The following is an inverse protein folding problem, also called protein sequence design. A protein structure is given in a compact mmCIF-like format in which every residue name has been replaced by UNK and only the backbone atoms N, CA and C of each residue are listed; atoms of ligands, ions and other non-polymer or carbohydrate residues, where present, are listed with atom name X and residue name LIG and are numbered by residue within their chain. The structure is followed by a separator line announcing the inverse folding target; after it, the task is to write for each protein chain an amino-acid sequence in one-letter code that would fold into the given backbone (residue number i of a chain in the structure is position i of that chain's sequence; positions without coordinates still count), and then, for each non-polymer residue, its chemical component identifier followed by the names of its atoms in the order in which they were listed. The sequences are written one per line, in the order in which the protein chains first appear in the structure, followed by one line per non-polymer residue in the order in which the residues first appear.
data_IF_096996289100
#
_entry.id   IF_096996289100
#
_cell.length_a   1.000
_cell.length_b   1.000
_cell.length_c   1.000
_cell.angle_alpha   90.00
_cell.angle_beta   90.00
_cell.angle_gamma   90.00
#
_symmetry.space_group_name_H-M   'P 1'
#
loop_
_entity.id
_entity.type
_entity.pdbx_description
1 polymer ?
#
# COMPACT_ATOMS: atom_id res chain seq x y z
N UNK A 1 -24.73 3.89 -3.80
CA UNK A 1 -24.07 4.60 -5.15
C UNK A 1 -22.80 5.67 -4.83
N UNK A 2 -21.42 5.33 -4.95
CA UNK A 2 -20.62 6.48 -4.98
C UNK A 2 -20.93 7.94 -6.06
N UNK A 3 -21.46 9.17 -5.36
CA UNK A 3 -21.53 10.17 -6.27
C UNK A 3 -20.12 11.32 -6.38
N UNK A 4 -19.78 11.52 -6.90
CA UNK A 4 -18.89 12.66 -7.28
C UNK A 4 -19.49 13.77 -6.81
N UNK A 5 -19.55 13.97 -5.80
CA UNK A 5 -20.18 15.67 -6.08
C UNK A 5 -19.21 16.68 -6.39
N UNK A 6 -20.06 17.30 -7.61
CA UNK A 6 -19.10 17.81 -9.10
C UNK A 6 -19.01 19.45 -8.26
N UNK A 7 -19.45 20.11 -7.36
CA UNK A 7 -19.08 21.56 -6.67
C UNK A 7 -18.53 21.55 -5.85
N UNK A 8 -17.29 20.55 -5.23
CA UNK A 8 -16.62 20.85 -3.87
C UNK A 8 -15.14 21.63 -4.57
N UNK A 9 -14.76 22.77 -3.73
CA UNK A 9 -13.26 23.29 -4.15
C UNK A 9 -12.41 22.36 -3.27
N UNK A 10 -11.06 22.40 -3.10
CA UNK A 10 -10.07 21.81 -2.45
C UNK A 10 -9.99 22.95 -0.98
N UNK A 11 -10.15 22.04 -0.33
CA UNK A 11 -9.98 23.08 1.19
C UNK A 11 -9.36 21.83 2.34
N UNK A 12 -7.94 22.64 2.57
CA UNK A 12 -6.85 21.96 3.31
C UNK A 12 -7.40 21.30 4.30
N UNK A 13 -7.27 20.83 5.38
CA UNK A 13 -7.59 20.22 6.57
C UNK A 13 -7.41 21.04 7.51
N UNK A 14 -8.16 21.56 8.15
CA UNK A 14 -8.56 22.92 8.90
C UNK A 14 -9.28 22.60 11.00
N UNK A 15 -9.81 21.40 10.75
CA UNK A 15 -10.20 21.14 11.74
C UNK A 15 -9.74 20.93 12.95
N UNK A 16 -10.32 21.77 14.56
CA UNK A 16 -9.81 21.54 15.58
C UNK A 16 -9.88 20.54 16.71
N UNK A 17 -11.34 20.36 16.70
CA UNK A 17 -12.65 19.18 17.21
C UNK A 17 -13.23 18.25 16.45
N UNK A 18 -13.20 17.25 17.01
CA UNK A 18 -13.99 16.11 16.55
C UNK A 18 -15.33 16.46 16.37
N UNK A 19 -15.86 17.36 16.55
CA UNK A 19 -17.15 18.14 16.08
C UNK A 19 -16.91 18.58 14.56
N UNK A 20 -15.78 19.19 14.73
CA UNK A 20 -15.82 20.12 13.73
C UNK A 20 -15.54 19.40 12.42
N UNK A 21 -14.58 18.11 12.48
CA UNK A 21 -14.78 17.03 11.18
C UNK A 21 -16.18 16.47 11.11
N UNK A 22 -16.89 16.32 11.80
CA UNK A 22 -18.19 15.28 12.05
C UNK A 22 -19.21 16.36 11.12
N UNK A 23 -19.17 17.89 11.73
CA UNK A 23 -19.85 18.98 10.76
C UNK A 23 -19.61 19.00 9.60
N UNK A 24 -17.89 18.76 9.37
CA UNK A 24 -17.43 18.60 7.50
C UNK A 24 -17.92 17.44 6.73
N UNK A 25 -18.11 16.58 7.49
CA UNK A 25 -18.33 15.34 6.73
C UNK A 25 -19.71 15.33 6.51
N UNK A 26 -20.61 15.59 7.24
CA UNK A 26 -21.75 15.94 6.73
C UNK A 26 -22.23 16.72 5.97
N UNK A 27 -21.30 17.85 5.97
CA UNK A 27 -21.79 19.01 4.56
C UNK A 27 -21.10 18.60 3.32
N UNK A 28 -20.17 17.57 3.46
CA UNK A 28 -19.91 17.08 2.34
C UNK A 28 -20.68 15.69 2.07
N UNK A 29 -21.76 15.63 2.67
CA UNK A 29 -22.15 14.19 2.60
C UNK A 29 -21.35 12.76 2.44
N UNK A 30 -20.29 12.95 3.60
CA UNK A 30 -19.54 11.49 3.65
C UNK A 30 -20.01 10.85 4.60
N UNK A 31 -20.54 9.98 4.85
CA UNK A 31 -20.92 8.96 5.70
C UNK A 31 -19.91 8.30 6.18
N UNK A 32 -18.79 8.82 6.61
CA UNK A 32 -18.11 8.18 7.23
C UNK A 32 -18.28 7.84 8.89
N UNK A 33 -18.05 6.99 9.42
CA UNK A 33 -18.61 6.44 11.07
C UNK A 33 -16.83 6.82 11.68
N UNK A 34 -17.42 7.64 12.70
CA UNK A 34 -15.97 8.53 13.49
C UNK A 34 -16.99 7.50 15.01
N UNK A 35 -16.27 6.73 15.87
CA UNK A 35 -16.64 6.58 17.09
C UNK A 35 -16.01 7.39 17.93
N UNK A 36 -16.85 8.05 19.48
CA UNK A 36 -16.00 8.62 20.28
C UNK A 36 -14.64 7.26 21.24
N UNK A 37 -15.06 6.49 21.20
CA UNK A 37 -13.90 5.26 22.29
C UNK A 37 -13.20 4.70 21.02
N UNK A 38 -11.76 4.21 20.91
CA UNK A 38 -11.15 3.60 20.39
C UNK A 38 -10.88 2.28 21.03
N UNK A 39 -11.53 1.86 22.15
CA UNK A 39 -11.01 0.47 22.64
C UNK A 39 -11.31 -0.66 22.01
N UNK A 40 -11.94 -1.13 21.10
CA UNK A 40 -12.20 -1.81 19.75
C UNK A 40 -11.03 -2.33 19.17
N UNK A 41 -9.88 -1.09 19.13
CA UNK A 41 -8.75 -1.33 18.03
C UNK A 41 -7.93 -1.92 18.91
N UNK A 42 -7.50 -2.60 20.09
CA UNK A 42 -7.46 -3.17 21.02
C UNK A 42 -7.64 -4.60 20.73
N UNK A 43 -8.52 -5.08 19.88
CA UNK A 43 -8.77 -6.48 19.61
C UNK A 43 -8.32 -7.19 18.73
N UNK A 44 -7.77 -8.55 19.11
CA UNK A 44 -7.17 -9.15 18.20
C UNK A 44 -7.78 -9.92 16.91
N UNK A 45 -7.07 -10.03 16.08
CA UNK A 45 -7.69 -10.86 14.82
C UNK A 45 -6.92 -11.96 14.94
N UNK A 46 -8.52 -13.09 14.64
CA UNK A 46 -7.86 -14.71 14.56
C UNK A 46 -8.47 -14.97 13.71
N UNK A 47 -8.20 -15.63 12.33
CA UNK A 47 -8.54 -16.59 11.60
C UNK A 47 -7.96 -17.14 11.04
N UNK A 48 -8.04 -18.93 11.18
CA UNK A 48 -7.29 -19.96 11.20
C UNK A 48 -5.61 -19.56 11.50
N UNK A 49 -4.83 -19.73 10.75
CA UNK A 49 -3.70 -19.94 11.30
C UNK A 49 -3.21 -17.75 11.65
N UNK A 50 -3.95 -16.94 11.14
CA UNK A 50 -3.69 -14.95 10.68
C UNK A 50 -3.99 -15.48 12.57
N UNK A 51 -2.64 -14.89 13.06
CA UNK A 51 -3.39 -13.84 14.43
C UNK A 51 -2.52 -12.74 14.59
N UNK A 52 -3.43 -11.68 14.53
CA UNK A 52 -2.70 -9.99 14.29
C UNK A 52 -3.24 -9.53 15.63
N UNK A 53 -2.30 -9.08 16.90
CA UNK A 53 -2.36 -8.80 17.75
C UNK A 53 -3.65 -7.58 18.42
N UNK A 54 -3.61 -7.05 17.63
CA UNK A 54 -4.63 -5.71 17.60
C UNK A 54 -4.93 -5.30 16.33
N UNK A 55 -5.88 -4.24 15.94
CA UNK A 55 -6.42 -3.69 14.77
C UNK A 55 -5.80 -2.71 13.50
N UNK A 56 -4.61 -2.17 14.47
CA UNK A 56 -3.79 -1.49 13.90
C UNK A 56 -2.66 -1.79 12.55
N UNK A 57 -2.06 -1.29 11.75
CA UNK A 57 -0.77 -1.73 11.46
C UNK A 57 -0.19 -0.99 10.37
N UNK A 58 0.83 -1.22 10.03
CA UNK A 58 1.70 -0.15 9.14
C UNK A 58 1.71 -0.30 7.61
N UNK A 59 1.56 0.50 7.11
CA UNK A 59 1.35 0.42 5.93
C UNK A 59 3.31 0.15 5.11
N UNK A 60 3.61 -0.72 3.43
CA UNK A 60 4.55 -0.77 3.51
C UNK A 60 4.93 0.86 2.58
N UNK A 61 5.95 1.42 3.31
CA UNK A 61 6.67 3.22 3.38
C UNK A 61 7.67 3.39 2.75
N UNK A 62 8.17 3.35 1.58
CA UNK A 62 9.76 3.14 1.04
C UNK A 62 10.32 3.87 1.32
N UNK A 63 11.69 3.68 1.72
CA UNK A 63 12.44 4.64 2.59
C UNK A 63 13.72 5.15 2.10
N UNK A 64 13.62 4.44 0.29
CA UNK A 64 15.01 4.72 -0.10
C UNK A 64 16.15 4.78 0.34
N UNK A 65 16.51 4.40 1.16
CA UNK A 65 18.09 3.69 2.51
C UNK A 65 18.53 3.33 2.29
N UNK A 66 18.19 1.59 1.35
CA UNK A 66 19.20 0.83 1.42
C UNK A 66 20.54 0.76 1.04
N UNK A 67 21.28 0.22 1.31
CA UNK A 67 22.62 0.66 0.77
C UNK A 67 22.63 -0.08 -0.67
N UNK A 68 23.56 0.06 -1.44
CA UNK A 68 23.76 -0.10 -2.72
C UNK A 68 23.72 -1.22 -3.37
N UNK A 69 23.96 -2.30 -2.36
CA UNK A 69 23.56 -3.63 -2.84
C UNK A 69 22.39 -4.51 -2.09
N UNK A 70 21.43 -3.23 -2.13
CA UNK A 70 20.21 -3.78 -2.08
C UNK A 70 19.35 -3.97 -0.56
N UNK A 71 20.98 -4.14 0.09
CA UNK A 71 20.52 -4.69 1.89
C UNK A 71 20.20 -3.79 2.63
N UNK A 72 19.49 -4.13 3.70
CA UNK A 72 19.00 -3.12 4.66
C UNK A 72 20.06 -2.45 5.41
N UNK A 73 20.26 -1.08 5.28
CA UNK A 73 21.17 -0.02 6.03
C UNK A 73 20.78 -0.07 7.49
N UNK A 74 21.79 1.32 8.18
CA UNK A 74 21.51 1.52 9.49
C UNK A 74 19.92 2.22 9.48
N UNK A 75 20.01 3.08 8.05
CA UNK A 75 18.32 3.66 8.19
C UNK A 75 17.16 3.03 8.28
N UNK A 76 17.25 1.93 8.08
CA UNK A 76 16.06 0.68 7.36
C UNK A 76 15.99 -0.12 9.08
N UNK A 77 17.59 -0.19 9.70
CA UNK A 77 17.29 -0.90 10.91
C UNK A 77 16.70 0.14 11.57
N UNK A 78 16.52 1.72 11.21
CA UNK A 78 15.80 2.64 12.52
C UNK A 78 14.55 2.88 12.20
N UNK A 79 14.06 3.00 10.50
CA UNK A 79 12.69 3.02 10.51
C UNK A 79 12.03 1.65 11.38
N UNK A 80 12.66 0.69 10.53
CA UNK A 80 11.87 -0.72 11.72
C UNK A 80 11.86 -0.53 13.24
N UNK A 81 12.74 0.04 13.53
CA UNK A 81 12.85 0.12 14.87
C UNK A 81 11.81 0.90 15.60
N UNK A 82 11.82 2.01 15.27
CA UNK A 82 10.52 3.29 15.31
C UNK A 82 8.99 2.50 15.02
N UNK A 83 8.93 2.17 13.84
CA UNK A 83 7.62 1.21 13.40
C UNK A 83 7.22 0.00 14.76
N UNK A 84 8.24 -1.02 14.91
CA UNK A 84 8.41 -2.05 15.79
C UNK A 84 7.98 -1.37 17.41
N UNK A 85 8.56 -0.49 17.47
CA UNK A 85 8.02 0.51 19.28
C UNK A 85 7.01 1.14 19.19
N UNK A 86 6.04 1.17 17.97
CA UNK A 86 4.55 1.93 17.47
C UNK A 86 3.36 1.23 18.18
N UNK A 87 3.30 -0.38 19.10
CA UNK A 87 3.10 -1.18 18.98
C UNK A 87 1.73 -1.49 18.51
N UNK A 88 1.64 -1.49 17.12
CA UNK A 88 1.03 -1.90 16.02
C UNK A 88 0.90 -3.57 16.14
N UNK A 89 -0.11 -4.47 15.90
CA UNK A 89 -0.16 -6.17 15.48
C UNK A 89 0.61 -5.88 14.16
N UNK A 90 0.91 -5.60 13.13
CA UNK A 90 1.07 -5.90 12.27
C UNK A 90 1.68 -4.87 11.36
N UNK A 91 3.31 -5.21 10.38
CA UNK A 91 3.93 -4.12 10.19
C UNK A 91 4.09 -4.95 8.58
N UNK A 92 3.54 -4.17 7.93
CA UNK A 92 3.74 -4.65 6.39
C UNK A 92 5.50 -3.56 5.78
N UNK A 93 6.58 -4.34 5.48
CA UNK A 93 7.17 -3.67 4.86
C UNK A 93 7.16 -3.63 3.56
N UNK A 94 8.41 -2.25 3.39
CA UNK A 94 8.47 -1.26 2.06
C UNK A 94 8.65 -2.28 0.71
N UNK A 95 8.10 -2.33 -0.44
CA UNK A 95 8.49 -2.42 -1.41
C UNK A 95 9.69 -3.23 -1.70
N UNK A 96 10.15 -3.89 -1.71
CA UNK A 96 11.47 -4.74 -1.80
C UNK A 96 12.00 -5.58 -3.31
N UNK A 97 12.55 -4.83 -4.09
CA UNK A 97 12.69 -5.23 -5.49
C UNK A 97 13.38 -6.89 -5.34
N UNK A 98 12.35 -7.62 -6.61
CA UNK A 98 12.65 -8.96 -6.54
C UNK A 98 14.17 -9.39 -7.71
N UNK A 99 14.71 -7.89 -8.09
CA UNK A 99 15.83 -8.36 -8.71
C UNK A 99 16.56 -6.85 -9.02
N UNK A 100 17.96 -6.62 -9.06
CA UNK A 100 18.63 -5.19 -9.55
C UNK A 100 17.96 -4.47 -10.47
N UNK A 101 17.67 -4.94 -11.89
CA UNK A 101 16.95 -4.53 -12.73
C UNK A 101 15.68 -3.81 -12.63
N UNK A 102 14.83 -4.42 -11.77
CA UNK A 102 13.52 -4.32 -11.72
C UNK A 102 13.67 -2.89 -10.24
N UNK A 103 14.19 -2.24 -9.84
CA UNK A 103 14.26 -1.18 -8.85
C UNK A 103 13.80 -0.06 -9.47
N UNK A 104 13.35 1.13 -8.71
CA UNK A 104 12.81 1.96 -8.87
C UNK A 104 13.49 3.59 -8.71
N UNK A 105 14.72 2.81 -7.65
CA UNK A 105 15.70 3.59 -7.02
C UNK A 105 17.42 2.66 -6.57
N UNK A 106 18.16 3.14 -6.90
CA UNK A 106 19.45 2.39 -6.20
C UNK A 106 19.55 2.52 -4.59
N UNK A 107 18.92 3.04 -4.07
CA UNK A 107 18.59 3.01 -2.43
C UNK A 107 17.09 2.07 -1.93
N UNK A 108 16.27 1.61 -3.19
CA UNK A 108 15.47 0.88 -2.99
C UNK A 108 16.25 -0.39 -2.27
N UNK A 109 15.44 -1.10 -1.61
CA UNK A 109 15.66 -2.98 -0.76
C UNK A 109 15.75 -3.65 -2.23
N UNK A 110 16.67 -4.62 -2.24
CA UNK A 110 16.43 -5.87 -3.15
C UNK A 110 16.72 -6.84 -1.94
N UNK A 111 15.81 -7.95 -2.15
CA UNK A 111 16.20 -9.19 -1.75
C UNK A 111 17.04 -10.26 -2.11
N UNK A 112 18.26 -10.82 -1.46
CA UNK A 112 18.95 -11.72 -2.78
C UNK A 112 19.57 -12.93 -1.61
N UNK A 113 20.25 -13.54 -2.71
CA UNK A 113 20.50 -15.11 -1.70
C UNK A 113 21.54 -14.22 -1.09
N UNK A 114 22.53 -13.00 -1.71
CA UNK A 114 23.83 -12.70 -0.96
C UNK A 114 23.75 -11.95 0.21
N UNK A 115 22.15 -11.16 0.48
CA UNK A 115 21.96 -10.04 1.39
C UNK A 115 21.18 -10.64 2.35
N UNK A 116 20.37 -12.16 2.20
CA UNK A 116 19.05 -12.90 2.95
C UNK A 116 19.82 -12.54 4.63
N UNK A 117 20.89 -12.78 5.00
CA UNK A 117 21.57 -13.06 6.61
C UNK A 117 21.09 -11.70 6.72
N UNK A 118 21.56 -10.41 6.22
CA UNK A 118 20.77 -8.74 6.80
C UNK A 118 19.12 -8.60 7.00
N UNK A 119 18.80 -9.22 5.58
CA UNK A 119 17.26 -9.55 6.09
C UNK A 119 16.78 -10.08 7.42
N UNK A 120 17.64 -11.12 7.56
CA UNK A 120 17.23 -11.81 8.79
C UNK A 120 17.40 -11.47 10.05
N UNK A 121 18.77 -10.58 10.20
CA UNK A 121 18.72 -9.43 11.08
C UNK A 121 17.45 -9.00 11.42
N UNK A 122 17.43 -7.75 10.04
CA UNK A 122 16.14 -7.07 10.45
C UNK A 122 15.08 -7.53 10.76
N UNK A 123 14.73 -8.41 10.23
CA UNK A 123 13.21 -9.50 10.60
C UNK A 123 13.27 -9.60 12.20
N UNK A 124 14.57 -10.49 12.16
CA UNK A 124 14.68 -10.86 13.96
C UNK A 124 14.86 -9.87 14.75
N UNK A 125 15.51 -8.88 14.48
CA UNK A 125 15.53 -7.85 15.20
C UNK A 125 14.35 -6.80 15.67
N UNK A 126 13.78 -6.48 14.09
CA UNK A 126 12.01 -5.95 14.42
C UNK A 126 11.14 -6.62 15.86
N UNK A 127 11.00 -8.13 15.02
CA UNK A 127 10.71 -8.97 16.10
C UNK A 127 10.31 -8.54 17.33
N UNK A 128 11.76 -8.62 17.92
CA UNK A 128 12.10 -8.46 19.48
C UNK A 128 11.19 -7.21 20.18
N UNK A 129 12.18 -6.04 19.12
CA UNK A 129 11.55 -4.78 19.51
C UNK A 129 10.48 -4.62 19.77
N UNK A 130 8.96 -5.01 18.10
CA UNK A 130 7.76 -5.04 18.48
C UNK A 130 7.14 -5.61 19.38
N UNK A 131 7.66 -6.95 19.59
CA UNK A 131 7.01 -8.25 20.98
C UNK A 131 7.08 -7.22 22.23
N UNK A 132 8.42 -6.75 22.47
CA UNK A 132 8.49 -6.14 24.01
C UNK A 132 7.40 -5.22 23.84
N UNK A 133 7.22 -4.68 22.73
CA UNK A 133 6.38 -3.15 23.12
C UNK A 133 4.68 -3.78 23.28
N UNK A 134 4.34 -5.10 22.50
CA UNK A 134 2.93 -5.22 22.62
C UNK A 134 2.92 -6.04 23.85
N UNK A 135 3.88 -6.38 24.45
CA UNK A 135 3.82 -7.42 25.51
C UNK A 135 3.72 -6.59 26.82
N UNK A 136 4.94 -4.94 26.69
CA UNK A 136 4.10 -3.83 27.88
C UNK A 136 2.71 -3.12 28.20
N UNK A 137 2.62 -3.46 26.71
CA UNK A 137 0.69 -3.20 26.48
C UNK A 137 0.10 -4.49 26.73
N UNK A 138 0.52 -4.82 27.37
CA UNK A 138 -0.92 -6.40 27.29
C UNK A 138 -1.12 -6.88 26.37
N UNK A 139 -0.86 -6.64 25.31
CA UNK A 139 -0.95 -7.81 23.89
C UNK A 139 -0.24 -9.33 24.30
N UNK A 140 -1.05 -9.86 23.77
CA UNK A 140 -0.91 -11.37 23.74
C UNK A 140 -0.30 -11.57 22.10
N UNK A 141 0.49 -13.17 21.69
CA UNK A 141 0.58 -13.12 20.67
C UNK A 141 1.84 -11.86 20.06
N UNK A 142 2.63 -12.55 19.10
CA UNK A 142 3.42 -11.64 18.60
C UNK A 142 2.81 -10.77 17.69
N UNK A 143 4.11 -10.31 17.01
CA UNK A 143 3.38 -8.71 15.96
C UNK A 143 4.13 -9.68 14.56
N UNK A 144 3.18 -9.74 13.66
CA UNK A 144 3.14 -9.89 12.41
C UNK A 144 3.91 -9.05 11.51
N UNK A 145 4.89 -9.81 10.92
CA UNK A 145 6.12 -8.97 9.67
C UNK A 145 5.63 -9.39 8.55
N UNK A 146 5.15 -8.72 7.16
CA UNK A 146 4.95 -9.36 6.14
C UNK A 146 6.03 -8.44 4.96
N UNK A 147 6.65 -9.17 4.17
CA UNK A 147 7.58 -8.52 3.44
C UNK A 147 6.48 -7.91 1.70
N UNK A 148 6.55 -6.98 1.24
CA UNK A 148 6.26 -6.30 0.25
C UNK A 148 6.96 -6.75 -0.94
N UNK A 149 7.23 -8.09 -1.64
CA UNK A 149 8.12 -8.22 -3.18
C UNK A 149 7.33 -7.14 -4.10
N UNK A 150 8.13 -6.53 -4.85
CA UNK A 150 7.90 -5.67 -6.27
C UNK A 150 8.63 -6.17 -7.05
N UNK A 151 7.85 -5.86 -8.52
CA UNK A 151 8.81 -5.10 -9.39
C UNK A 151 8.54 -4.21 -10.13
N UNK A 152 9.52 -3.16 -10.61
CA UNK A 152 8.94 -1.63 -10.39
C UNK A 152 8.30 -1.07 -11.73
N UNK A 153 8.22 -2.16 -12.36
CA UNK A 153 7.61 -2.14 -13.93
C UNK A 153 7.89 -1.01 -15.03
N UNK A 154 7.08 0.31 -15.19
CA UNK A 154 7.40 1.45 -15.57
C UNK A 154 7.85 2.21 -14.76
N UNK A 155 8.39 2.10 -13.90
CA UNK A 155 9.29 2.96 -12.55
C UNK A 155 10.51 2.14 -12.30
N UNK A 156 10.72 1.51 -13.30
CA UNK A 156 12.22 0.69 -12.60
C UNK A 156 13.22 1.68 -13.54
N UNK A 157 14.27 1.49 -12.95
CA UNK A 157 16.00 2.42 -13.56
C UNK A 157 16.84 0.98 -13.26
N UNK A 158 17.84 1.46 -14.78
CA UNK A 158 19.37 0.97 -14.95
C UNK A 158 20.23 1.56 -14.18
N UNK A 159 21.04 1.05 -13.61
CA UNK A 159 22.11 2.14 -13.23
C UNK A 159 21.96 3.48 -12.87
N UNK A 160 21.03 3.67 -12.11
CA UNK A 160 20.39 5.00 -11.82
C UNK A 160 19.59 5.51 -12.70
N UNK A 161 19.69 5.74 -13.47
CA UNK A 161 19.23 5.58 -15.27
C UNK A 161 17.62 4.97 -15.10
N UNK A 162 16.67 6.40 -15.88
CA UNK A 162 14.95 5.35 -15.92
C UNK A 162 15.53 4.46 -17.12
N UNK A 163 14.73 3.23 -16.69
CA UNK A 163 14.91 2.26 -17.52
C UNK A 163 13.31 1.60 -17.57
N UNK A 164 12.47 2.33 -17.79
CA UNK A 164 10.66 2.00 -18.03
C UNK A 164 10.52 0.28 -18.67
N UNK A 165 10.26 -0.79 -17.82
CA UNK A 165 9.90 -2.03 -18.53
C UNK A 165 8.29 -2.31 -18.21
N UNK A 166 7.85 -1.97 -19.54
CA UNK A 166 5.74 -1.66 -19.43
C UNK A 166 5.24 -2.74 -19.60
N UNK A 167 4.13 -3.38 -19.15
CA UNK A 167 3.60 -3.99 -20.14
C UNK A 167 2.85 -3.84 -21.17
N UNK A 168 2.38 -2.06 -21.40
CA UNK A 168 1.88 -1.51 -22.42
C UNK A 168 2.46 -0.36 -22.85
N UNK A 169 2.09 0.27 -23.86
CA UNK A 169 2.47 1.98 -24.04
C UNK A 169 1.59 2.76 -23.54
N UNK A 170 1.78 4.17 -22.75
CA UNK A 170 0.39 5.03 -22.26
C UNK A 170 1.13 6.20 -22.13
N UNK A 171 0.98 6.80 -23.37
CA UNK A 171 1.62 8.84 -23.28
C UNK A 171 1.38 9.32 -22.10
N UNK A 172 0.10 9.14 -21.56
CA UNK A 172 -0.15 9.54 -19.86
C UNK A 172 0.91 9.23 -19.04
N UNK A 173 0.96 7.74 -18.79
CA UNK A 173 1.55 7.16 -17.99
C UNK A 173 3.11 7.15 -17.52
N UNK A 174 3.65 7.42 -19.47
CA UNK A 174 4.87 7.92 -19.71
C UNK A 174 5.32 9.21 -19.05
N UNK A 175 4.29 10.31 -19.75
CA UNK A 175 4.39 11.73 -19.61
C UNK A 175 4.95 11.94 -17.69
N UNK A 176 3.89 11.38 -17.17
CA UNK A 176 4.08 11.09 -15.63
C UNK A 176 5.27 11.09 -14.83
N UNK A 177 6.02 10.49 -15.55
CA UNK A 177 7.47 10.11 -15.13
C UNK A 177 8.52 10.80 -16.01
N UNK A 178 8.27 11.47 -16.99
CA UNK A 178 8.94 12.19 -18.25
C UNK A 178 9.83 11.10 -18.67
N UNK A 179 9.39 10.08 -19.13
CA UNK A 179 10.41 8.76 -20.53
C UNK A 179 9.57 9.19 -21.40
N UNK A 180 10.68 9.47 -22.79
CA UNK A 180 9.99 8.61 -23.97
C UNK A 180 9.32 7.95 -24.31
N UNK A 181 8.52 7.25 -25.52
CA UNK A 181 8.13 6.26 -25.69
C UNK A 181 9.56 4.58 -26.05
N UNK A 182 10.71 5.03 -26.58
CA UNK A 182 11.85 4.72 -26.86
C UNK A 182 12.86 4.51 -25.74
N UNK A 183 12.77 5.08 -24.40
CA UNK A 183 13.44 4.89 -23.30
C UNK A 183 12.66 3.64 -22.49
N UNK A 184 13.60 2.44 -22.47
CA UNK A 184 13.26 1.59 -21.80
C UNK A 184 12.71 0.24 -22.98
N UNK A 185 11.84 -1.06 -22.01
CA UNK A 185 11.14 -2.06 -22.91
C UNK A 185 9.51 -2.20 -22.90
N UNK A 186 8.98 -2.55 -23.67
CA UNK A 186 7.58 -3.30 -23.57
C UNK A 186 8.36 -4.76 -23.28
N UNK A 187 7.68 -5.29 -22.16
CA UNK A 187 8.16 -6.44 -21.61
C UNK A 187 7.53 -8.02 -22.12
N UNK A 188 8.01 -8.64 -22.97
CA UNK A 188 7.08 -10.02 -23.63
C UNK A 188 6.87 -10.80 -22.50
N UNK A 189 5.65 -11.91 -23.25
CA UNK A 189 5.39 -12.86 -22.40
C UNK A 189 6.05 -14.01 -22.16
N UNK A 190 7.37 -13.91 -22.63
CA UNK A 190 8.49 -15.00 -22.39
C UNK A 190 9.15 -14.15 -21.26
N UNK A 191 9.19 -13.02 -20.89
CA UNK A 191 10.22 -12.50 -20.04
C UNK A 191 9.35 -12.01 -18.66
N UNK A 192 7.62 -12.16 -18.77
CA UNK A 192 6.58 -12.37 -17.77
C UNK A 192 7.17 -14.05 -17.23
N UNK A 193 7.22 -14.70 -17.98
CA UNK A 193 7.18 -16.10 -17.29
C UNK A 193 8.20 -16.36 -16.36
N UNK A 194 9.75 -16.17 -17.01
CA UNK A 194 10.42 -16.01 -16.58
C UNK A 194 10.53 -15.12 -15.31
N UNK A 195 9.78 -13.62 -15.04
CA UNK A 195 9.91 -12.93 -13.66
C UNK A 195 8.96 -13.73 -12.70
N UNK A 196 8.11 -14.21 -13.54
CA UNK A 196 7.82 -15.71 -12.38
C UNK A 196 8.30 -16.29 -11.54
N UNK A 197 9.25 -17.21 -12.20
CA UNK A 197 10.24 -17.85 -11.60
C UNK A 197 10.96 -17.38 -10.12
N UNK A 198 11.51 -15.77 -10.79
CA UNK A 198 12.09 -14.97 -9.94
C UNK A 198 11.35 -14.65 -8.75
N UNK A 199 10.35 -14.15 -8.58
CA UNK A 199 9.57 -14.27 -7.66
C UNK A 199 8.95 -14.98 -6.50
N UNK A 200 9.45 -16.45 -7.16
CA UNK A 200 8.92 -17.69 -6.61
C UNK A 200 10.27 -17.80 -5.91
N UNK A 201 11.38 -17.55 -6.55
CA UNK A 201 12.80 -17.64 -5.70
C UNK A 201 12.55 -16.41 -4.39
N UNK A 202 12.33 -15.40 -4.76
CA UNK A 202 12.10 -14.67 -3.80
C UNK A 202 11.48 -14.14 -2.44
N UNK A 203 10.30 -15.18 -2.87
CA UNK A 203 9.45 -15.67 -1.74
C UNK A 203 9.75 -16.46 -0.69
N UNK A 204 10.92 -17.51 -1.43
CA UNK A 204 11.13 -18.61 -0.75
C UNK A 204 12.25 -17.84 0.50
N UNK A 205 13.23 -17.15 -0.31
CA UNK A 205 14.11 -16.20 0.68
C UNK A 205 13.39 -14.93 1.82
N UNK A 206 12.26 -14.61 1.27
CA UNK A 206 11.46 -14.00 2.67
C UNK A 206 10.94 -14.49 3.70
N UNK A 207 10.73 -16.01 3.66
CA UNK A 207 10.50 -16.84 4.75
C UNK A 207 12.16 -17.43 5.13
N UNK A 208 12.90 -17.51 4.51
CA UNK A 208 14.31 -18.06 5.34
C UNK A 208 14.66 -16.54 6.08
N UNK A 209 14.61 -15.02 5.61
CA UNK A 209 14.72 -14.28 6.26
C UNK A 209 13.82 -13.98 7.33
N UNK A 210 13.06 -15.40 7.76
CA UNK A 210 11.97 -15.35 9.56
C UNK A 210 10.77 -13.81 8.81
N UNK A 211 10.48 -13.55 7.86
CA UNK A 211 9.11 -12.73 7.58
C UNK A 211 7.66 -13.88 7.78
N UNK A 212 7.03 -13.60 8.48
CA UNK A 212 5.50 -14.56 8.72
C UNK A 212 4.88 -14.39 7.18
N UNK A 213 5.14 -13.73 6.25
CA UNK A 213 4.41 -13.95 4.89
C UNK A 213 5.43 -12.78 4.03
N UNK A 214 4.63 -12.93 2.58
CA UNK A 214 5.15 -12.87 1.63
C UNK A 214 3.80 -12.05 1.25
N UNK A 215 3.42 -10.77 0.87
CA UNK A 215 3.00 -9.96 -0.06
C UNK A 215 3.54 -9.26 -1.87
N UNK A 216 2.89 -10.30 -2.58
CA UNK A 216 2.81 -9.57 -4.37
C UNK A 216 2.01 -8.41 -4.90
N UNK A 217 3.26 -7.62 -4.72
CA UNK A 217 2.71 -6.20 -5.08
C UNK A 217 1.57 -6.23 -6.42
N UNK A 218 0.54 -5.98 -6.15
CA UNK A 218 -0.14 -5.38 -7.14
C UNK A 218 -1.44 -4.18 -6.87
N UNK A 219 -0.55 -3.43 -7.14
CA UNK A 219 -0.81 -1.53 -7.10
C UNK A 219 -0.09 -0.48 -7.61
N UNK A 220 -0.75 0.60 -7.96
CA UNK A 220 0.01 1.94 -7.65
C UNK A 220 0.89 1.90 -9.10
N UNK A 221 0.35 1.10 -10.31
CA UNK A 221 0.72 1.05 -11.73
C UNK A 221 2.15 0.63 -11.74
N UNK A 222 2.35 0.05 -10.44
CA UNK A 222 3.86 -1.53 -10.75
C UNK A 222 3.13 -2.57 -11.45
N UNK A 223 4.71 -3.64 -12.08
CA UNK A 223 3.90 -4.26 -13.24
C UNK A 223 3.07 -5.24 -12.70
N UNK A 224 2.31 -5.90 -11.91
CA UNK A 224 1.31 -6.66 -11.58
C UNK A 224 0.16 -5.81 -11.77
N UNK A 225 -0.12 -4.60 -11.27
CA UNK A 225 -1.30 -3.60 -11.43
C UNK A 225 -1.15 -3.12 -12.40
N UNK A 226 0.17 -2.75 -13.56
CA UNK A 226 -0.52 -2.21 -14.81
C UNK A 226 -0.60 -3.66 -15.74
N UNK A 227 -0.20 -4.62 -15.71
CA UNK A 227 -1.01 -6.15 -16.12
C UNK A 227 -2.50 -5.82 -16.47
N UNK A 228 -3.16 -5.64 -15.37
CA UNK A 228 -4.32 -5.61 -14.78
C UNK A 228 -5.20 -4.55 -15.89
N UNK A 229 -4.65 -3.76 -15.72
CA UNK A 229 -5.07 -2.29 -17.31
C UNK A 229 -4.15 -2.53 -18.35
N UNK A 230 -4.17 -3.92 -18.81
CA UNK A 230 -3.38 -4.26 -20.22
C UNK A 230 -4.17 -4.52 -21.25
N UNK A 231 -5.88 -3.91 -21.36
CA UNK A 231 -6.49 -4.41 -21.92
C UNK A 231 -6.09 -4.17 -23.61
N UNK A 232 -5.32 -3.49 -24.13
CA UNK A 232 -4.94 -2.86 -25.16
C UNK A 232 -3.36 -4.01 -25.50
N UNK A 233 -3.35 -4.87 -24.70
CA UNK A 233 -1.70 -5.85 -24.97
C UNK A 233 -2.79 -7.10 -25.93
N UNK A 234 -3.28 -6.99 -27.06
CA UNK A 234 -3.60 -7.72 -27.83
C UNK A 234 -3.10 -9.17 -27.99
N UNK A 235 -3.47 -10.64 -28.39
CA UNK A 235 -2.45 -11.40 -28.52
C UNK A 235 -1.58 -11.68 -27.65
N UNK A 236 -1.91 -11.93 -26.36
CA UNK A 236 -0.95 -11.52 -25.06
C UNK A 236 -1.39 -12.61 -24.28
N UNK A 237 -0.48 -13.96 -23.53
CA UNK A 237 -1.71 -14.25 -22.62
C UNK A 237 -1.56 -14.07 -21.42
N UNK A 238 -0.99 -12.42 -21.04
CA UNK A 238 -0.69 -11.04 -20.22
C UNK A 238 -1.56 -9.92 -19.88
N UNK A 239 -2.62 -10.22 -21.37
CA UNK A 239 -3.12 -9.23 -21.86
C UNK A 239 -4.40 -9.29 -22.25
N UNK A 240 -4.68 -7.93 -23.37
CA UNK A 240 -6.16 -8.23 -23.82
C UNK A 240 -7.89 -7.97 -22.88
N UNK A 241 -8.60 -8.56 -23.68
CA UNK A 241 -9.99 -8.08 -22.92
C UNK A 241 -10.30 -8.50 -21.58
N UNK A 242 -9.43 -10.31 -21.32
CA UNK A 242 -9.46 -11.18 -20.74
C UNK A 242 -9.08 -10.75 -19.20
N UNK A 243 -9.82 -10.98 -18.29
CA UNK A 243 -9.56 -10.75 -17.04
C UNK A 243 -8.17 -11.26 -16.37
N UNK A 244 -8.60 -12.87 -16.92
CA UNK A 244 -8.35 -14.26 -16.53
C UNK A 244 -6.12 -13.79 -16.90
N UNK A 245 -6.20 -13.46 -18.41
CA UNK A 245 -4.85 -13.30 -18.87
C UNK A 245 -4.62 -12.01 -18.06
N UNK A 246 -4.78 -10.76 -17.78
CA UNK A 246 -4.57 -9.82 -17.53
C UNK A 246 -3.71 -9.99 -16.10
N UNK A 247 -4.20 -11.16 -15.24
CA UNK A 247 -4.23 -11.36 -13.72
C UNK A 247 -3.15 -12.30 -13.51
N UNK A 248 -3.03 -13.03 -14.75
CA UNK A 248 -2.10 -14.44 -14.81
C UNK A 248 -0.83 -14.61 -14.10
N UNK A 249 -0.04 -13.49 -14.16
CA UNK A 249 0.91 -13.44 -13.65
C UNK A 249 0.90 -13.09 -12.12
N UNK A 250 0.20 -12.45 -11.45
CA UNK A 250 -0.14 -12.77 -9.86
C UNK A 250 -0.61 -13.82 -9.72
N UNK A 251 -1.88 -14.46 -10.77
CA UNK A 251 -2.52 -15.53 -9.86
C UNK A 251 -1.40 -16.88 -9.95
N UNK A 252 -0.68 -16.92 -10.88
CA UNK A 252 0.32 -18.04 -11.35
C UNK A 252 1.23 -18.40 -10.36
N UNK A 253 2.03 -16.76 -10.02
CA UNK A 253 2.84 -16.35 -8.87
C UNK A 253 2.46 -16.97 -7.04
N UNK A 254 1.28 -16.94 -6.79
CA UNK A 254 0.28 -17.32 -5.62
C UNK A 254 0.37 -18.30 -5.80
N UNK A 255 -0.53 -19.30 -6.73
CA UNK A 255 -0.91 -20.70 -7.26
C UNK A 255 0.82 -21.50 -6.92
N UNK A 256 1.61 -21.46 -7.14
CA UNK A 256 2.90 -21.89 -7.11
C UNK A 256 3.55 -21.39 -5.64
N UNK A 257 3.22 -20.58 -5.09
CA UNK A 257 3.57 -20.40 -3.74
C UNK A 257 2.84 -21.14 -2.89
N UNK A 258 1.50 -21.15 -2.99
CA UNK A 258 0.46 -21.98 -2.07
C UNK A 258 0.60 -23.76 -2.12
N UNK A 259 1.34 -23.81 -3.78
CA UNK A 259 1.97 -25.21 -3.95
C UNK A 259 2.71 -25.29 -2.70
N UNK A 260 4.10 -24.55 -3.36
CA UNK A 260 5.18 -25.21 -2.15
C UNK A 260 5.50 -24.82 -0.97
N UNK A 261 4.68 -24.01 -0.15
CA UNK A 261 4.12 -24.04 1.30
C UNK A 261 2.87 -24.34 1.60
N UNK A 262 2.37 -25.86 0.99
CA UNK A 262 1.10 -26.62 1.21
C UNK A 262 0.93 -26.94 2.43
N UNK A 263 2.40 -27.64 2.99
CA UNK A 263 2.31 -27.96 4.21
C UNK A 263 2.83 -27.09 5.13
N UNK A 264 3.49 -25.96 5.07
CA UNK A 264 3.51 -24.53 6.06
C UNK A 264 2.22 -23.57 5.92
N UNK A 265 1.51 -24.07 6.60
CA UNK A 265 0.53 -22.66 6.80
C UNK A 265 0.55 -21.72 7.20
N UNK A 266 1.57 -21.45 8.12
CA UNK A 266 1.91 -20.29 8.81
C UNK A 266 2.65 -19.06 7.81
N UNK A 267 3.38 -19.66 7.18
CA UNK A 267 3.78 -18.68 5.90
C UNK A 267 2.34 -17.96 5.28
N UNK A 268 2.47 -16.50 5.22
CA UNK A 268 1.44 -16.45 4.72
C UNK A 268 1.62 -15.53 3.01
N UNK A 269 0.72 -15.87 2.21
CA UNK A 269 0.60 -15.32 1.19
C UNK A 269 -0.33 -14.45 1.00
N UNK A 270 0.23 -13.27 0.22
CA UNK A 270 -0.72 -12.36 0.32
C UNK A 270 -0.24 -11.39 -0.84
N UNK A 271 -1.59 -10.27 -0.87
CA UNK A 271 -0.88 -9.35 -2.16
C UNK A 271 -1.68 -7.95 -1.40
N UNK A 272 -0.98 -6.93 -1.26
CA UNK A 272 -1.76 -5.59 -1.53
C UNK A 272 -2.22 -4.85 -2.97
N UNK A 273 -3.41 -4.89 -3.30
CA UNK A 273 -3.98 -4.71 -4.76
C UNK A 273 -4.43 -3.59 -4.47
N UNK A 274 -4.67 -2.59 -5.27
CA UNK A 274 -5.09 -1.41 -6.39
C UNK A 274 -6.55 -2.26 -6.48
N UNK A 275 -7.51 -1.56 -6.09
CA UNK A 275 -9.17 -2.05 -6.80
C UNK A 275 -9.91 -1.41 -7.63
N UNK A 276 -9.08 0.39 -7.90
CA UNK A 276 -9.68 1.38 -8.22
C UNK A 276 -8.28 2.05 -8.79
N UNK A 277 -7.82 2.83 -9.94
CA UNK A 277 -6.88 3.73 -10.43
C UNK A 277 -7.25 5.02 -10.82
N UNK A 278 -8.41 4.82 -11.25
CA UNK A 278 -9.49 6.18 -11.89
C UNK A 278 -8.33 6.94 -13.17
N UNK A 279 -8.01 5.69 -13.74
CA UNK A 279 -7.98 5.64 -15.85
C UNK A 279 -8.54 5.79 -16.20
N UNK A 280 -9.16 6.13 -17.44
CA UNK A 280 -10.04 6.28 -18.34
C UNK A 280 -9.76 5.24 -18.83
N UNK A 281 -11.14 3.24 -19.27
CA UNK A 281 -10.78 2.65 -19.93
C UNK A 281 -10.41 2.96 -21.39
N UNK A 282 -9.18 2.11 -22.46
CA UNK A 282 -8.71 1.12 -22.02
C UNK A 282 -7.58 0.83 -21.10
N UNK A 283 -7.40 2.02 -20.41
CA UNK A 283 -5.78 2.26 -19.55
C UNK A 283 -6.07 1.89 -18.07
N UNK A 284 -7.32 1.82 -17.87
CA UNK A 284 -7.46 1.71 -16.05
C UNK A 284 -8.46 0.46 -15.92
N UNK A 285 -7.91 0.37 -14.56
CA UNK A 285 -8.35 -0.91 -13.40
C UNK A 285 -9.19 -0.66 -12.80
N UNK A 286 -10.47 -1.34 -12.37
CA UNK A 286 -11.65 -1.14 -11.54
C UNK A 286 -12.76 0.05 -11.87
N UNK A 287 -12.44 0.51 -12.82
CA UNK A 287 -13.59 1.64 -13.70
C UNK A 287 -14.46 0.95 -14.91
N UNK A 288 -15.08 2.02 -15.39
CA UNK A 288 -16.69 1.34 -16.17
C UNK A 288 -15.90 1.37 -17.28
N UNK A 289 -15.88 0.94 -18.54
CA UNK A 289 -15.98 0.72 -20.30
C UNK A 289 -16.50 1.61 -20.49
N UNK A 290 -16.54 3.39 -20.14
CA UNK A 290 -16.69 4.03 -21.18
C UNK A 290 -15.98 4.89 -22.43
N UNK A 291 -16.55 5.00 -23.37
CA UNK A 291 -15.31 5.91 -24.34
C UNK A 291 -14.94 7.05 -23.81
N UNK A 292 -13.70 7.68 -23.92
CA UNK A 292 -13.86 8.80 -23.62
C UNK A 292 -14.26 9.68 -22.30
N UNK A 293 -14.36 8.76 -21.38
CA UNK A 293 -14.63 9.16 -19.68
C UNK A 293 -13.16 10.30 -19.90
N UNK A 294 -13.53 10.98 -18.83
CA UNK A 294 -12.34 11.89 -17.95
C UNK A 294 -12.01 11.22 -16.65
N UNK A 295 -10.82 11.01 -16.25
CA UNK A 295 -9.71 11.43 -15.06
C UNK A 295 -10.65 12.17 -14.05
N UNK A 296 -11.26 11.65 -12.82
CA UNK A 296 -11.23 10.37 -12.71
C UNK A 296 -12.46 9.25 -13.04
N UNK A 297 -11.98 8.52 -13.61
CA UNK A 297 -13.02 7.61 -14.19
C UNK A 297 -13.85 6.89 -13.26
N UNK A 298 -15.29 6.52 -13.45
CA UNK A 298 -16.52 5.82 -13.09
C UNK A 298 -15.61 4.39 -12.05
N UNK A 299 -16.01 4.90 -11.13
CA UNK A 299 -15.71 2.74 -10.29
C UNK A 299 -16.52 1.93 -10.85
N UNK A 300 -15.90 1.11 -11.30
CA UNK A 300 -16.67 -0.49 -11.30
C UNK A 300 -15.73 -1.11 -10.65
N UNK A 301 -16.29 -1.89 -9.44
CA UNK A 301 -15.54 -3.22 -9.24
C UNK A 301 -15.79 -4.66 -9.29
N UNK A 302 -16.34 -4.47 -10.50
CA UNK A 302 -16.50 -6.23 -10.92
C UNK A 302 -15.47 -6.66 -11.27
N UNK A 303 -14.38 -6.64 -11.95
CA UNK A 303 -13.00 -7.16 -12.34
C UNK A 303 -12.28 -7.33 -11.04
N UNK A 304 -12.50 -6.17 -10.22
CA UNK A 304 -11.25 -6.36 -8.88
C UNK A 304 -12.05 -7.14 -8.25
N UNK A 305 -13.52 -7.19 -7.81
CA UNK A 305 -13.77 -8.33 -7.00
C UNK A 305 -14.08 -9.85 -7.23
N UNK A 306 -13.52 -10.22 -8.98
CA UNK A 306 -13.68 -11.42 -9.87
C UNK A 306 -12.14 -11.89 -9.51
N UNK A 307 -11.40 -10.75 -9.40
CA UNK A 307 -10.12 -11.43 -9.02
C UNK A 307 -9.58 -11.52 -7.80
N UNK A 308 -9.98 -10.40 -6.53
CA UNK A 308 -10.39 -11.24 -5.31
C UNK A 308 -11.09 -12.41 -4.66
N UNK A 309 -11.93 -13.05 -5.38
CA UNK A 309 -12.68 -14.17 -5.61
C UNK A 309 -11.80 -15.62 -5.90
N UNK A 310 -10.84 -14.85 -7.27
CA UNK A 310 -10.01 -16.26 -7.80
C UNK A 310 -8.29 -16.22 -6.36
N UNK A 311 -8.50 -15.55 -5.83
CA UNK A 311 -7.27 -14.89 -5.14
C UNK A 311 -7.54 -15.90 -3.64
N UNK A 312 -8.93 -15.83 -3.15
CA UNK A 312 -9.85 -16.14 -2.24
C UNK A 312 -9.87 -18.11 -2.44
N UNK A 313 -10.28 -18.36 -3.43
CA UNK A 313 -10.14 -19.66 -4.28
C UNK A 313 -8.86 -20.40 -3.97
N UNK A 314 -7.71 -19.49 -4.08
CA UNK A 314 -6.24 -20.16 -3.97
C UNK A 314 -6.15 -19.99 -2.49
N UNK A 315 -6.93 -19.93 -1.75
CA UNK A 315 -7.08 -19.77 -0.05
C UNK A 315 -6.22 -18.69 0.26
N UNK A 316 -5.95 -17.33 -0.15
CA UNK A 316 -5.24 -16.41 0.45
C UNK A 316 -6.24 -15.57 0.90
N UNK A 317 -6.31 -15.62 2.51
CA UNK A 317 -6.87 -15.21 3.61
C UNK A 317 -6.85 -14.02 4.05
N UNK A 318 -5.53 -13.27 3.59
CA UNK A 318 -5.38 -11.45 3.72
C UNK A 318 -5.34 -10.92 2.53
N UNK A 319 -5.46 -9.73 2.56
CA UNK A 319 -5.65 -8.91 1.75
C UNK A 319 -5.32 -7.12 2.06
N UNK A 320 -4.65 -6.11 1.19
CA UNK A 320 -4.31 -5.13 1.96
C UNK A 320 -5.18 -4.21 0.65
N UNK A 321 -5.92 -3.62 0.86
CA UNK A 321 -6.59 -3.07 -0.24
C UNK A 321 -6.11 -1.39 -0.25
N UNK A 322 -5.71 -0.80 -1.51
CA UNK A 322 -5.46 0.48 -2.06
C UNK A 322 -5.86 0.76 -3.19
N UNK A 323 -5.59 2.14 -3.20
CA UNK A 323 -6.47 2.73 -4.92
C UNK A 323 -5.19 4.08 -5.88
N UNK A 324 -5.20 4.04 -6.84
CA UNK A 324 -4.79 5.02 -7.49
C UNK A 324 -3.45 5.03 -7.58
N UNK A 325 -2.41 5.48 -8.55
CA UNK A 325 -1.69 5.69 -8.67
C UNK A 325 -0.82 6.90 -7.90
N UNK A 326 0.59 6.66 -6.75
CA UNK A 326 1.11 7.86 -6.46
C UNK A 326 2.09 8.45 -7.28
N UNK A 327 1.96 8.27 -8.32
CA UNK A 327 3.10 8.58 -9.38
C UNK A 327 2.06 9.69 -10.45
N UNK A 328 0.68 9.14 -10.58
CA UNK A 328 -0.17 9.72 -11.64
C UNK A 328 -1.54 9.80 -10.61
N UNK A 329 -1.92 11.43 -10.55
CA UNK A 329 -2.69 12.50 -9.78
C UNK A 329 -3.23 11.52 -8.64
N UNK A 330 -2.02 11.29 -7.83
CA UNK A 330 -2.21 11.20 -6.37
C UNK A 330 -3.35 11.53 -5.29
N UNK A 331 -4.11 12.42 -5.10
CA UNK A 331 -4.49 12.31 -4.57
C UNK A 331 -5.69 11.22 -4.50
N UNK A 332 -5.76 10.16 -5.55
CA UNK A 332 -6.59 9.03 -5.35
C UNK A 332 -5.85 7.76 -4.79
N UNK A 333 -4.48 7.49 -4.68
CA UNK A 333 -3.67 6.93 -3.71
C UNK A 333 -3.58 7.85 -2.27
N UNK A 334 -3.57 8.58 -1.90
CA UNK A 334 -2.81 9.62 -0.99
C UNK A 334 -3.23 11.00 -0.90
N UNK A 335 -4.24 11.57 -0.50
CA UNK A 335 -4.95 12.78 -0.15
C UNK A 335 -3.84 13.90 0.61
N UNK A 336 -3.89 15.17 0.15
CA UNK A 336 -2.38 15.77 0.54
C UNK A 336 -3.35 17.09 0.60
N UNK A 337 -3.07 18.12 1.65
CA UNK A 337 -2.92 19.35 2.10
C UNK A 337 -2.20 20.45 1.14
N UNK A 338 -1.23 19.81 1.13
CA UNK A 338 -0.04 20.48 -0.17
C UNK A 338 0.64 19.31 -1.25
N UNK A 339 0.12 19.80 -2.20
CA UNK A 339 1.37 18.95 -3.53
C UNK A 339 2.90 18.93 -3.54
N UNK A 340 2.95 17.74 -3.89
CA UNK A 340 4.19 18.10 -4.33
C UNK A 340 4.70 19.21 -5.23
N UNK A 341 5.78 19.67 -5.80
CA UNK A 341 6.65 20.67 -6.53
C UNK A 341 5.63 20.48 -7.89
N UNK A 342 4.98 21.31 -8.56
CA UNK A 342 4.74 21.22 -9.90
C UNK A 342 3.61 20.32 -9.94
N UNK A 343 2.81 19.72 -9.18
CA UNK A 343 1.83 18.93 -9.23
C UNK A 343 0.19 20.35 -8.79
N UNK A 344 -1.15 19.99 -9.88
CA UNK A 344 -2.15 20.93 -9.97
C UNK A 344 -3.07 20.67 -8.62
N UNK A 345 -3.52 21.28 -8.05
CA UNK A 345 -4.35 20.44 -7.13
C UNK A 345 -6.08 19.82 -7.50
N UNK A 346 -6.34 18.76 -7.12
CA UNK A 346 -7.57 17.96 -7.69
C UNK A 346 -8.97 19.23 -7.15
N UNK A 347 -9.76 18.73 -8.05
CA UNK A 347 -11.40 19.63 -8.46
C UNK A 347 -12.35 18.77 -7.71
N UNK A 348 -11.73 18.40 -5.49
CA UNK A 348 -12.53 17.92 -4.84
C UNK A 348 -11.61 18.22 -3.65
N UNK A 349 -12.21 17.79 -2.60
CA UNK A 349 -12.14 18.61 -0.99
C UNK A 349 -11.31 16.95 -0.82
N UNK A 350 -10.30 17.19 -0.31
CA UNK A 350 -9.38 16.10 0.42
C UNK A 350 -9.97 14.63 1.19
N UNK A 351 -11.09 15.36 2.06
CA UNK A 351 -11.56 14.02 2.84
C UNK A 351 -12.60 13.26 2.00
N UNK A 352 -13.25 14.07 0.67
CA UNK A 352 -13.40 12.74 -0.27
C UNK A 352 -12.10 11.96 -1.34
N UNK A 353 -11.40 12.53 -1.14
CA UNK A 353 -10.24 11.59 -1.45
C UNK A 353 -9.70 10.60 -0.92
N UNK A 354 -9.98 10.74 0.65
CA UNK A 354 -9.60 9.57 1.79
C UNK A 354 -10.87 9.16 1.42
N UNK A 355 -12.03 9.19 1.70
CA UNK A 355 -13.05 8.74 1.77
C UNK A 355 -13.64 7.88 0.88
N UNK A 356 -13.07 8.26 -0.38
CA UNK A 356 -12.86 7.12 -1.64
C UNK A 356 -12.30 5.74 -1.83
N UNK A 357 -11.00 5.87 -0.67
CA UNK A 357 -10.23 4.71 -0.52
C UNK A 357 -11.09 3.90 0.73
N UNK A 358 -11.41 4.10 1.45
CA UNK A 358 -12.31 4.08 2.56
C UNK A 358 -13.65 2.91 2.15
N UNK A 359 -14.46 3.85 1.22
CA UNK A 359 -15.42 3.13 0.91
C UNK A 359 -15.18 1.86 -0.23
N UNK A 360 -13.94 1.92 -1.28
CA UNK A 360 -13.78 0.81 -1.76
C UNK A 360 -13.38 -0.62 -1.39
N UNK A 361 -12.64 -0.31 0.20
CA UNK A 361 -12.42 -1.21 0.63
C UNK A 361 -13.60 -1.60 1.63
N UNK A 362 -14.67 -0.84 2.17
CA UNK A 362 -15.63 -1.23 2.86
C UNK A 362 -16.44 -1.97 1.74
N UNK A 363 -16.54 -1.76 0.51
CA UNK A 363 -17.90 -2.52 -0.45
C UNK A 363 -17.18 -3.99 -0.63
N UNK A 364 -15.57 -3.95 -0.69
CA UNK A 364 -14.93 -5.17 -1.22
C UNK A 364 -15.69 -5.79 0.58
N UNK A 365 -14.64 -5.48 1.24
CA UNK A 365 -15.04 -6.16 2.65
C UNK A 365 -16.64 -6.58 2.82
N UNK A 366 -17.76 -6.25 2.27
CA UNK A 366 -19.12 -6.36 2.04
C UNK A 366 -19.57 -7.67 1.34
N UNK A 367 -18.51 -7.84 0.56
CA UNK A 367 -18.94 -8.77 -1.11
C UNK A 367 -17.52 -10.18 -0.53
N UNK A 368 -17.09 -9.81 -0.11
CA UNK A 368 -15.77 -11.17 0.38
C UNK A 368 -16.16 -11.62 0.87
N UNK A 369 -16.15 -13.18 1.17
CA UNK A 369 -16.03 -14.13 2.39
C UNK A 369 -16.12 -13.52 3.68
N UNK A 370 -16.61 -14.13 4.82
CA UNK A 370 -16.09 -13.46 6.25
C UNK A 370 -15.08 -13.82 6.67
N UNK A 371 -14.25 -15.05 6.60
CA UNK A 371 -12.91 -15.49 6.90
C UNK A 371 -11.69 -14.45 6.40
N UNK A 372 -11.71 -14.29 5.27
CA UNK A 372 -11.41 -13.37 4.56
C UNK A 372 -10.90 -11.84 5.47
N UNK A 373 -9.60 -11.63 6.07
CA UNK A 373 -9.24 -10.64 6.63
C UNK A 373 -8.62 -9.48 5.70
N UNK A 374 -9.49 -7.98 5.92
CA UNK A 374 -9.04 -7.29 4.61
C UNK A 374 -8.21 -5.69 5.63
N UNK A 375 -7.35 -5.66 5.17
CA UNK A 375 -6.24 -4.25 5.77
C UNK A 375 -6.66 -3.14 4.90
N UNK A 376 -7.32 -1.91 5.71
CA UNK A 376 -7.08 -0.76 4.66
C UNK A 376 -6.57 0.00 4.78
N UNK A 377 -6.43 0.84 3.90
CA UNK A 377 -5.60 2.51 3.77
C UNK A 377 -6.41 3.66 3.87
N UNK A 378 -5.68 4.67 3.64
CA UNK A 378 -6.54 5.81 3.70
C UNK A 378 -6.45 6.81 4.95
N UNK A 379 -6.12 5.85 6.11
CA UNK A 379 -6.31 7.15 7.52
C UNK A 379 -5.63 8.10 7.93
N UNK A 380 -4.70 8.13 7.81
CA UNK A 380 -3.66 9.17 7.97
C UNK A 380 -4.08 10.79 7.38
N UNK A 381 -4.79 10.76 6.78
CA UNK A 381 -4.89 12.25 6.37
C UNK A 381 -5.95 12.67 7.89
N UNK A 382 -6.45 12.15 8.22
CA UNK A 382 -7.69 12.15 9.41
C UNK A 382 -6.99 12.56 10.53
N UNK A 383 -5.50 13.01 10.60
CA UNK A 383 -4.75 13.75 11.60
C UNK A 383 -4.91 12.68 13.18
N UNK A 384 -5.31 13.85 13.98
CA UNK A 384 -5.51 13.43 15.45
C UNK A 384 -7.04 12.68 15.77
N UNK A 385 -7.32 12.58 14.86
CA UNK A 385 -8.89 11.76 14.80
C UNK A 385 -8.97 10.22 13.84
N UNK A 386 -7.68 10.31 13.85
CA UNK A 386 -7.45 8.82 12.35
C UNK A 386 -7.76 7.35 13.66
N UNK A 387 -7.67 7.71 14.84
CA UNK A 387 -8.54 6.55 16.07
C UNK A 387 -9.50 6.53 15.74
N UNK A 388 -10.26 7.66 16.22
CA UNK A 388 -11.41 7.62 15.98
C UNK A 388 -11.99 6.85 14.95
N UNK A 389 -11.94 7.48 13.64
CA UNK A 389 -11.81 6.79 12.38
C UNK A 389 -11.81 5.61 12.25
N UNK A 390 -10.86 4.67 12.67
CA UNK A 390 -10.16 3.43 12.43
C UNK A 390 -11.25 2.52 13.40
N UNK A 391 -11.67 3.50 14.57
CA UNK A 391 -12.22 2.70 15.35
C UNK A 391 -13.54 2.62 14.60
N UNK A 392 -14.53 3.14 14.42
CA UNK A 392 -15.82 3.54 13.55
C UNK A 392 -15.86 2.81 12.57
N UNK A 393 -14.58 2.89 11.63
CA UNK A 393 -14.83 1.72 10.61
C UNK A 393 -14.88 0.28 11.16
N UNK A 394 -14.41 -0.13 11.81
CA UNK A 394 -14.10 -1.31 12.33
C UNK A 394 -15.41 -1.71 13.29
N UNK A 395 -16.14 -1.09 13.64
CA UNK A 395 -17.45 -1.37 14.45
C UNK A 395 -18.15 -1.60 13.40
N UNK A 396 -18.07 -1.17 12.00
CA UNK A 396 -19.17 -0.56 11.29
C UNK A 396 -18.89 -2.06 10.08
N UNK A 397 -18.16 -2.51 10.16
CA UNK A 397 -17.37 -4.01 9.44
C UNK A 397 -16.97 -3.67 8.43
N UNK A 398 -16.67 -2.07 7.99
CA UNK A 398 -15.77 -2.13 6.94
C UNK A 398 -14.54 -2.10 6.18
N UNK A 399 -13.82 -2.73 7.47
CA UNK A 399 -12.78 -3.16 7.29
C UNK A 399 -12.38 -4.25 8.55
N UNK A 400 -11.24 -5.16 8.52
CA UNK A 400 -10.68 -5.98 9.60
C UNK A 400 -9.79 -5.07 10.25
N UNK A 401 -8.61 -4.52 9.70
CA UNK A 401 -7.54 -3.75 10.26
C UNK A 401 -7.73 -2.58 9.41
N UNK A 402 -6.97 -1.38 10.16
CA UNK A 402 -6.87 -0.14 9.41
C UNK A 402 -4.84 0.08 9.53
N UNK A 403 -4.78 0.01 8.06
CA UNK A 403 -3.21 0.56 8.00
C UNK A 403 -2.88 1.68 7.69
N UNK A 404 -1.48 2.55 8.47
CA UNK A 404 -1.75 3.58 8.52
C UNK A 404 -0.13 4.14 7.54
N UNK A 405 0.08 4.86 6.67
CA UNK A 405 1.34 5.12 5.81
C UNK A 405 1.86 5.86 6.18
N UNK A 406 1.74 7.39 5.64
CA UNK A 406 2.84 8.78 6.32
C UNK A 406 2.74 8.85 7.45
N UNK A 407 1.49 8.46 8.79
CA UNK A 407 1.28 8.47 9.70
C UNK A 407 2.94 7.85 10.44
N UNK A 408 3.08 6.62 9.68
CA UNK A 408 4.03 5.86 10.68
C UNK A 408 5.04 6.60 10.36
N UNK A 409 5.44 7.35 9.46
CA UNK A 409 7.04 8.60 9.39
C UNK A 409 7.01 9.21 10.44
N UNK A 410 5.62 10.17 10.25
CA UNK A 410 5.40 11.62 11.41
C UNK A 410 5.26 10.95 12.57
N UNK A 411 4.40 9.75 13.17
CA UNK A 411 4.32 9.65 14.68
C UNK A 411 4.32 8.01 14.27
N UNK A 412 5.20 7.14 14.50
CA UNK A 412 5.79 5.73 14.56
C UNK A 412 4.93 5.38 15.63
N UNK A 413 4.53 6.14 16.93
CA UNK A 413 4.13 5.46 18.22
C UNK A 413 2.42 5.30 18.13
N UNK A 414 1.87 6.65 17.09
CA UNK A 414 0.56 6.67 17.32
C UNK A 414 -0.55 5.63 17.30
N UNK A 415 -0.24 4.02 17.22
CA UNK A 415 -0.74 2.96 18.23
C UNK A 415 -0.75 2.99 19.59
N UNK A 416 0.34 2.95 20.21
CA UNK A 416 0.92 3.24 21.71
C UNK A 416 -0.07 4.41 22.57
N UNK A 417 -0.12 5.71 21.65
CA UNK A 417 -1.61 6.68 21.95
C UNK A 417 -2.70 6.42 21.90
N UNK A 418 -2.88 5.61 20.96
CA UNK A 418 -4.21 5.52 20.81
C UNK A 418 -4.57 4.40 22.50
N UNK A 419 -4.03 3.52 22.50
CA UNK A 419 -4.05 2.32 23.21
C UNK A 419 -4.12 2.80 25.07
N UNK A 420 -2.78 3.68 25.14
CA UNK A 420 -2.79 4.90 26.27
C UNK A 420 -3.77 6.10 26.59
N UNK A 421 -4.05 6.89 25.32
CA UNK A 421 -4.49 7.81 25.35
C UNK A 421 -5.60 8.37 25.05
N UNK A 422 -6.35 6.83 24.56
CA UNK A 422 -7.67 7.30 23.35
C UNK A 422 -7.55 7.96 22.70
N UNK A 423 -6.25 8.37 22.01
CA UNK A 423 -6.10 9.32 21.15
C UNK A 423 -4.50 10.12 20.38
N UNK A 424 -4.41 10.37 19.04
CA UNK A 424 -3.40 10.48 18.49
C UNK A 424 -3.16 12.26 19.05
N UNK A 425 -1.44 12.68 19.50
CA UNK A 425 -0.72 13.75 19.52
C UNK A 425 -0.99 14.83 18.48
N UNK A 426 -1.85 15.96 18.25
CA UNK A 426 -1.63 16.45 17.13
C UNK A 426 -0.75 17.46 16.48
N UNK A 427 0.09 17.56 17.54
CA UNK A 427 1.39 18.36 16.85
C UNK A 427 2.41 17.01 16.68
N UNK A 428 2.20 15.72 16.50
CA UNK A 428 3.10 14.58 15.84
C UNK A 428 2.16 14.57 14.87
N UNK A 429 1.21 14.47 14.49
CA UNK A 429 0.61 13.68 13.39
C UNK A 429 1.27 14.18 11.76
N UNK A 430 0.53 13.64 10.82
CA UNK A 430 1.56 13.66 9.13
C UNK A 430 -0.04 14.75 8.88
N UNK A 431 0.69 15.88 8.62
CA UNK A 431 0.55 17.60 7.88
C UNK A 431 0.16 17.05 6.59
N UNK A 432 -0.08 16.08 5.75
CA UNK A 432 -0.36 16.01 4.57
C UNK A 432 0.73 16.31 3.39
N UNK A 433 1.55 17.13 3.93
CA UNK A 433 2.54 18.19 3.18
C UNK A 433 3.55 18.04 2.08
N UNK A 434 2.86 16.34 1.64
CA UNK A 434 3.34 15.59 0.83
C UNK A 434 5.21 15.56 0.45
N UNK A 435 6.11 16.28 1.53
CA UNK A 435 7.72 16.36 0.91
C UNK A 435 8.50 14.92 1.25
N UNK A 436 7.35 13.72 1.50
CA UNK A 436 7.73 12.32 1.50
C UNK A 436 8.15 11.88 0.57
N UNK A 437 7.36 11.72 0.05
CA UNK A 437 7.06 11.79 -1.45
C UNK A 437 7.69 13.02 -2.56
N UNK A 438 8.21 14.34 -2.30
CA UNK A 438 8.69 14.85 -2.72
C UNK A 438 10.14 14.44 -2.71
N UNK A 439 10.47 14.22 -1.75
CA UNK A 439 12.35 13.25 -1.54
C UNK A 439 12.45 12.25 -2.43
N UNK A 440 10.96 11.31 -2.58
CA UNK A 440 11.11 10.29 -3.54
C UNK A 440 11.58 10.72 -5.29
N UNK A 441 10.74 11.59 -5.57
CA UNK A 441 11.20 12.40 -6.75
C UNK A 441 12.53 12.63 -6.81
N UNK A 442 12.68 13.43 -5.67
CA UNK A 442 14.18 14.01 -5.58
C UNK A 442 15.50 12.64 -5.31
N UNK A 443 14.92 11.65 -5.77
CA UNK A 443 15.81 10.35 -5.39
C UNK A 443 16.54 10.28 -3.89
N UNK A 444 15.77 11.22 -3.30
CA UNK A 444 16.58 11.40 -1.84
C UNK A 444 16.09 10.42 -0.56
N UNK A 445 16.47 9.72 0.04
CA UNK A 445 15.91 8.77 1.46
C UNK A 445 14.24 9.50 1.96
N UNK A 446 14.12 8.93 1.99
CA UNK A 446 12.59 9.26 2.74
C UNK A 446 11.94 8.89 3.83
N UNK A 447 11.69 9.99 4.44
CA UNK A 447 10.71 9.91 6.07
C UNK A 447 10.19 11.40 5.94
N UNK A 448 9.78 11.14 7.41
CA UNK A 448 8.84 12.66 7.55
C UNK A 448 9.72 13.79 7.98
N UNK A 449 9.95 15.07 6.59
CA UNK A 449 10.57 16.13 6.87
C UNK A 449 10.03 16.79 7.91
N UNK A 450 8.70 16.72 8.99
CA UNK A 450 8.12 17.68 9.50
C UNK A 450 8.81 17.39 10.76
N UNK A 451 9.08 16.29 11.06
CA UNK A 451 8.52 15.38 12.54
C UNK A 451 9.90 14.50 13.34
N UNK A 452 10.36 14.24 12.03
CA UNK A 452 11.76 13.51 12.00
C UNK A 452 12.90 14.18 11.94
N UNK A 453 13.48 14.07 12.89
CA UNK A 453 14.62 15.67 12.50
C UNK A 453 15.72 15.29 11.67
N UNK A 454 16.14 13.55 11.58
CA UNK A 454 17.08 12.41 10.44
C UNK A 454 16.86 13.66 8.79
N UNK A 455 15.30 14.01 8.61
CA UNK A 455 15.09 14.11 7.40
C UNK A 455 14.87 15.42 7.51
N UNK A 456 15.04 16.61 8.94
CA UNK A 456 14.19 18.13 8.45
C UNK A 456 15.51 18.76 8.08
N UNK A 457 16.54 18.43 8.31
CA UNK A 457 17.99 19.10 7.79
C UNK A 457 17.81 18.73 6.23
N UNK A 458 17.20 17.44 5.94
CA UNK A 458 17.06 17.23 4.33
C UNK A 458 16.35 18.18 3.44
N UNK A 459 15.68 19.32 4.12
CA UNK A 459 14.25 20.30 3.92
C UNK A 459 14.32 20.74 2.68
#
# INVERSE_FOLDING_TARGET
MFVHPSSHTFEPFSYKTLEDLKKELKRLMIPLPISASTENLKEKIQSKNIIIPNRLSIQPMEGFDANLSGSPSELTFRRYKRYAKGGVGLIWFEATAISEDCRSNNHQLVLSEENVKEFKQLTAFTRVQCNRTLESLGFKNRCCLILQLNHSGRYSKRNGKKYPIRAYHSNELDNVISVKKEEGIIISDEELKEIEEVWVKKAILAKEAGFDGVDIKACHGYLNSELLSAHNRKDSEYGGISLKNRSRLLLDIITQLKNIFRKDSDFLITSRLGVYDGNPYPTGFGVKSIENEKFPASIDLGEPIDLINNLYELNVKLLNITAGNPHHKSHITRPYDVPVKGAKLPKEHPLFSAYRIIYLTSVIKSLVPRDMIIVGSGYSYFRQFAGNLASGVIQNKMVDLCGFGRMSFANPSFATQIFLQSGIEKKKTCIACSKCSQFMREGKSTGCAIRDLEYKERK
#
